data_IF_677078480378
#
_entry.id   IF_677078480378
#
_cell.length_a   1.000
_cell.length_b   1.000
_cell.length_c   1.000
_cell.angle_alpha   90.00
_cell.angle_beta   90.00
_cell.angle_gamma   90.00
#
_symmetry.space_group_name_H-M   'P 1'
#
loop_
_entity.id
_entity.type
_entity.pdbx_description
1 polymer ?
#
# COMPACT_ATOMS: atom_id res chain seq x y z
N UNK A 1 -23.85 -25.27 12.85
CA UNK A 1 -23.04 -25.33 12.39
C UNK A 1 -22.10 -24.21 11.63
N UNK A 2 -20.94 -23.27 11.92
CA UNK A 2 -20.89 -22.27 11.24
C UNK A 2 -20.15 -22.48 9.88
N UNK A 3 -20.59 -21.81 8.67
CA UNK A 3 -20.40 -22.27 8.07
C UNK A 3 -19.33 -20.94 7.66
N UNK A 4 -18.21 -20.94 5.87
CA UNK A 4 -17.82 -19.95 5.54
C UNK A 4 -17.92 -18.95 5.49
N UNK A 5 -19.17 -18.51 4.82
CA UNK A 5 -19.74 -17.26 4.59
C UNK A 5 -19.91 -16.69 6.23
N UNK A 6 -20.91 -17.36 7.02
CA UNK A 6 -20.88 -16.86 8.72
C UNK A 6 -19.50 -16.01 8.81
N UNK A 7 -18.45 -17.23 8.81
CA UNK A 7 -16.81 -16.64 9.48
C UNK A 7 -16.53 -16.05 8.76
N UNK A 8 -16.87 -15.60 6.97
CA UNK A 8 -16.59 -14.50 6.52
C UNK A 8 -16.90 -13.47 6.83
N UNK A 9 -18.47 -13.30 6.69
CA UNK A 9 -19.18 -11.76 7.66
C UNK A 9 -18.63 -11.57 9.29
N UNK A 10 -18.45 -12.83 10.37
CA UNK A 10 -17.86 -12.08 11.40
C UNK A 10 -16.38 -11.79 11.32
N UNK A 11 -15.98 -12.18 10.20
CA UNK A 11 -14.14 -11.32 10.24
C UNK A 11 -13.98 -9.99 9.76
N UNK A 12 -15.45 -9.78 8.63
CA UNK A 12 -15.19 -8.39 8.24
C UNK A 12 -15.93 -7.76 9.31
N UNK A 13 -16.64 -7.97 10.18
CA UNK A 13 -17.35 -6.75 10.82
C UNK A 13 -16.47 -6.57 12.48
N UNK A 14 -15.42 -8.02 12.72
CA UNK A 14 -14.40 -7.44 13.68
C UNK A 14 -12.93 -7.57 13.14
N UNK A 15 -12.92 -7.24 12.18
CA UNK A 15 -11.70 -6.78 11.45
C UNK A 15 -10.33 -8.05 11.26
N UNK A 16 -10.55 -9.04 11.46
CA UNK A 16 -9.74 -10.37 11.82
C UNK A 16 -9.31 -10.60 10.13
N UNK A 17 -7.89 -10.97 10.32
CA UNK A 17 -7.03 -11.41 9.17
C UNK A 17 -6.29 -12.47 9.45
N UNK A 18 -6.30 -13.46 8.27
CA UNK A 18 -5.10 -14.22 8.48
C UNK A 18 -5.83 -15.66 9.52
N UNK A 19 -5.13 -16.68 8.65
CA UNK A 19 -5.31 -18.31 8.79
C UNK A 19 -5.79 -18.26 10.50
N UNK A 20 -4.65 -18.41 11.05
CA UNK A 20 -4.35 -18.25 11.82
C UNK A 20 -5.63 -17.92 13.75
N UNK A 21 -5.83 -16.47 12.77
CA UNK A 21 -6.73 -15.50 13.51
C UNK A 21 -7.78 -15.90 13.39
N UNK A 22 -8.46 -16.45 12.22
CA UNK A 22 -9.78 -17.00 11.59
C UNK A 22 -10.11 -18.69 12.27
N UNK A 23 -9.16 -19.15 12.29
CA UNK A 23 -9.17 -20.50 13.48
C UNK A 23 -9.62 -19.89 14.44
N UNK A 24 -8.95 -19.01 15.55
CA UNK A 24 -9.55 -18.58 16.60
C UNK A 24 -10.53 -17.99 17.06
N UNK A 25 -11.37 -17.45 15.92
CA UNK A 25 -12.47 -16.67 15.78
C UNK A 25 -13.67 -17.55 15.40
N UNK A 26 -13.47 -18.88 14.69
CA UNK A 26 -14.17 -20.24 13.97
C UNK A 26 -14.39 -21.14 15.50
N UNK A 27 -13.50 -21.29 16.34
CA UNK A 27 -13.80 -21.53 17.70
C UNK A 27 -14.22 -20.79 18.84
N UNK A 28 -14.19 -19.19 19.00
CA UNK A 28 -15.00 -18.22 19.42
C UNK A 28 -16.20 -18.50 19.06
N UNK A 29 -16.54 -18.51 17.91
CA UNK A 29 -17.79 -18.56 17.31
C UNK A 29 -18.63 -19.75 17.46
N UNK A 30 -18.08 -20.89 17.69
CA UNK A 30 -18.78 -22.29 17.75
C UNK A 30 -18.57 -22.84 18.33
N UNK A 31 -17.79 -22.87 19.96
CA UNK A 31 -17.16 -23.23 21.15
C UNK A 31 -16.43 -24.36 21.22
N UNK A 32 -15.57 -24.71 19.57
CA UNK A 32 -15.43 -26.44 19.56
C UNK A 32 -13.61 -25.80 19.93
N UNK A 33 -13.11 -27.00 20.53
CA UNK A 33 -12.15 -26.46 21.10
C UNK A 33 -10.94 -26.78 20.10
N UNK A 34 -11.04 -28.48 19.22
CA UNK A 34 -9.89 -28.98 18.40
C UNK A 34 -11.10 -28.68 17.06
N UNK A 35 -10.54 -28.17 16.47
CA UNK A 35 -10.90 -28.25 14.92
C UNK A 35 -9.98 -29.74 13.45
N UNK A 36 -11.37 -30.12 13.36
CA UNK A 36 -11.09 -31.53 12.47
C UNK A 36 -10.93 -30.81 11.37
N UNK A 37 -11.13 -31.69 10.25
CA UNK A 37 -10.40 -31.17 8.87
C UNK A 37 -12.00 -30.62 8.10
N UNK A 38 -13.43 -31.09 8.47
CA UNK A 38 -14.04 -30.42 8.17
C UNK A 38 -14.10 -28.46 8.31
N UNK A 39 -13.70 -28.17 9.71
CA UNK A 39 -13.95 -27.20 10.43
C UNK A 39 -12.51 -26.37 9.80
N UNK A 40 -11.46 -26.93 9.31
CA UNK A 40 -10.06 -26.57 8.55
C UNK A 40 -10.53 -26.11 7.58
N UNK A 41 -11.50 -26.57 6.50
CA UNK A 41 -11.66 -26.21 5.23
C UNK A 41 -12.85 -25.35 5.33
N UNK A 42 -13.74 -25.34 6.12
CA UNK A 42 -14.41 -24.22 6.35
C UNK A 42 -13.74 -22.45 6.78
N UNK A 43 -12.79 -22.92 7.62
CA UNK A 43 -11.92 -21.73 7.89
C UNK A 43 -10.93 -21.34 6.46
N UNK A 44 -10.73 -22.11 5.79
CA UNK A 44 -9.88 -22.20 4.47
C UNK A 44 -10.50 -21.60 3.73
N UNK A 45 -11.82 -21.72 3.43
CA UNK A 45 -12.29 -21.01 2.65
C UNK A 45 -13.20 -20.11 2.64
N UNK A 46 -13.34 -19.64 4.31
CA UNK A 46 -13.68 -18.01 4.96
C UNK A 46 -12.23 -16.99 4.35
N UNK A 47 -10.78 -17.63 4.11
CA UNK A 47 -9.84 -17.12 4.22
C UNK A 47 -10.15 -16.88 2.62
N UNK A 48 -10.31 -17.61 1.62
CA UNK A 48 -9.94 -17.22 0.72
C UNK A 48 -11.35 -16.23 0.10
N UNK A 49 -12.53 -16.03 0.84
CA UNK A 49 -14.00 -15.12 0.31
C UNK A 49 -13.11 -13.77 0.62
N UNK A 50 -12.55 -13.73 1.99
CA UNK A 50 -11.48 -12.67 2.53
C UNK A 50 -10.72 -11.81 1.85
N UNK A 51 -9.85 -12.96 1.07
CA UNK A 51 -8.77 -12.59 0.14
C UNK A 51 -9.74 -11.94 -0.76
N UNK A 52 -10.39 -12.68 -1.91
CA UNK A 52 -11.75 -11.91 -2.32
C UNK A 52 -11.95 -10.58 -2.36
N UNK A 53 -12.76 -10.83 -1.40
CA UNK A 53 -13.19 -9.38 -0.57
C UNK A 53 -12.43 -8.09 -1.01
N UNK A 54 -11.38 -8.65 -0.23
CA UNK A 54 -10.01 -7.75 -0.11
C UNK A 54 -9.44 -7.24 -1.71
N UNK A 55 -9.23 -7.91 -2.29
CA UNK A 55 -8.91 -7.73 -3.84
C UNK A 55 -10.02 -7.29 -4.62
N UNK A 56 -11.26 -7.32 -4.37
CA UNK A 56 -12.60 -6.18 -5.07
C UNK A 56 -12.48 -5.29 -4.83
N UNK A 57 -12.32 -5.07 -3.12
CA UNK A 57 -12.59 -3.70 -2.27
C UNK A 57 -11.20 -2.77 -2.89
N UNK A 58 -9.91 -3.29 -3.32
CA UNK A 58 -8.66 -2.83 -4.03
C UNK A 58 -9.41 -2.67 -5.83
N UNK A 59 -10.41 -3.36 -6.27
CA UNK A 59 -11.01 -3.35 -7.70
C UNK A 59 -11.66 -2.06 -7.94
N UNK A 60 -12.57 -1.93 -6.90
CA UNK A 60 -13.65 -1.84 -7.56
C UNK A 60 -13.87 0.25 -6.77
N UNK A 61 -12.26 0.56 -6.43
CA UNK A 61 -12.09 1.82 -6.16
C UNK A 61 -11.13 2.37 -6.97
N UNK A 62 -10.77 2.35 -7.74
CA UNK A 62 -9.30 2.95 -8.05
C UNK A 62 -10.32 4.56 -8.62
N UNK A 63 -10.54 5.05 -7.82
CA UNK A 63 -10.84 6.54 -8.16
C UNK A 63 -9.50 7.07 -7.93
N UNK A 64 -8.61 7.82 -8.77
CA UNK A 64 -7.45 8.67 -8.72
C UNK A 64 -7.99 9.59 -7.21
N UNK A 65 -7.62 8.83 -6.04
CA UNK A 65 -7.26 9.78 -4.97
C UNK A 65 -6.61 11.28 -4.99
N UNK A 66 -6.20 11.99 -5.59
CA UNK A 66 -5.52 12.92 -5.70
C UNK A 66 -3.97 12.94 -5.44
N UNK A 67 -3.69 11.65 -4.79
CA UNK A 67 -2.54 11.53 -4.54
C UNK A 67 -1.16 10.67 -5.56
N UNK A 68 0.02 11.22 -5.74
CA UNK A 68 1.05 10.90 -6.54
C UNK A 68 2.33 10.74 -5.51
N UNK A 69 2.83 9.40 -5.58
CA UNK A 69 3.85 8.86 -4.88
C UNK A 69 4.99 9.11 -5.14
N UNK A 70 6.33 9.36 -5.11
CA UNK A 70 7.76 9.32 -5.07
C UNK A 70 8.50 8.78 -4.79
N UNK A 71 9.29 8.07 -5.60
CA UNK A 71 10.45 7.57 -5.11
C UNK A 71 11.63 7.91 -5.95
N UNK A 72 13.24 7.77 -5.62
CA UNK A 72 14.47 7.46 -6.38
C UNK A 72 15.75 6.97 -5.44
N UNK A 73 16.40 6.36 -6.25
CA UNK A 73 17.38 6.01 -5.85
C UNK A 73 18.37 5.30 -6.86
N UNK A 74 19.81 5.12 -6.67
CA UNK A 74 20.79 4.39 -7.60
C UNK A 74 20.40 3.00 -7.95
N UNK A 75 20.94 2.47 -9.01
CA UNK A 75 20.94 1.42 -9.47
C UNK A 75 21.52 0.30 -8.64
N UNK A 76 22.53 0.81 -8.04
CA UNK A 76 23.82 0.24 -7.08
C UNK A 76 22.64 -0.12 -5.97
N UNK A 77 21.58 0.67 -5.77
CA UNK A 77 21.01 0.51 -4.49
C UNK A 77 20.40 -0.45 -3.92
N UNK A 78 20.22 -1.51 -3.64
CA UNK A 78 19.41 -2.95 -3.85
C UNK A 78 18.32 -3.05 -2.77
N UNK A 79 18.74 -2.37 -1.82
CA UNK A 79 17.22 -2.15 -0.86
C UNK A 79 16.13 -1.14 -1.85
N UNK A 80 16.60 -0.05 -2.46
CA UNK A 80 15.68 0.70 -3.21
C UNK A 80 14.46 -0.26 -3.62
N UNK A 81 15.00 -0.59 -4.55
CA UNK A 81 14.48 -2.05 -5.23
C UNK A 81 13.38 -2.70 -4.59
N UNK A 82 13.67 -3.53 -3.32
CA UNK A 82 12.99 -4.25 -1.84
C UNK A 82 11.84 -3.03 -1.90
N UNK A 83 12.07 -1.82 -1.65
CA UNK A 83 11.23 -0.87 -0.47
C UNK A 83 10.04 -0.46 -2.01
N UNK A 84 10.15 -0.19 -3.42
CA UNK A 84 9.49 -0.05 -3.95
C UNK A 84 9.05 -0.83 -4.77
N UNK A 85 9.13 -2.33 -4.77
CA UNK A 85 7.97 -3.13 -4.79
C UNK A 85 6.92 -3.13 -4.08
N UNK A 86 6.83 -2.99 -2.86
CA UNK A 86 6.16 -3.09 -1.50
C UNK A 86 5.34 -1.75 -2.18
N UNK A 87 6.10 -0.53 -2.22
CA UNK A 87 5.30 1.13 -2.19
C UNK A 87 4.78 0.76 -3.06
N UNK A 88 5.03 0.37 -4.79
CA UNK A 88 3.89 0.17 -6.05
C UNK A 88 3.16 -0.51 -5.42
N UNK A 89 2.99 -1.61 -4.94
CA UNK A 89 1.78 -3.05 -4.47
C UNK A 89 0.81 -1.54 -3.49
N UNK A 90 1.34 -1.04 -2.43
CA UNK A 90 0.69 0.10 -1.42
C UNK A 90 -0.51 1.05 -2.54
N UNK A 91 0.32 1.59 -3.75
CA UNK A 91 -0.07 2.55 -4.31
C UNK A 91 -1.28 2.33 -5.06
N UNK A 92 -0.58 1.06 -5.73
CA UNK A 92 -1.91 0.50 -6.60
C UNK A 92 -3.17 0.53 -6.09
N UNK A 93 -2.48 -0.26 -4.48
CA UNK A 93 -3.72 -1.21 -3.81
C UNK A 93 -5.07 0.63 -3.54
N UNK A 94 -4.33 1.42 -3.37
CA UNK A 94 -5.30 3.08 -2.65
C UNK A 94 -5.78 3.58 -4.19
N UNK A 95 -5.09 3.04 -5.37
CA UNK A 95 -5.40 3.84 -6.23
C UNK A 95 -4.25 5.53 -6.54
N UNK A 96 -3.01 5.10 -6.09
CA UNK A 96 -2.21 6.43 -5.98
C UNK A 96 -1.33 6.26 -7.48
N UNK A 97 -0.74 7.02 -7.91
CA UNK A 97 -0.17 7.24 -9.25
C UNK A 97 1.17 6.71 -8.14
N UNK A 98 2.34 5.91 -8.84
CA UNK A 98 3.38 5.98 -8.81
C UNK A 98 4.79 6.06 -9.61
N UNK A 99 5.49 7.09 -9.53
CA UNK A 99 6.82 7.51 -9.76
C UNK A 99 8.35 7.38 -9.47
N UNK A 100 9.11 6.46 -9.83
CA UNK A 100 10.23 5.73 -9.60
C UNK A 100 11.56 6.23 -10.23
N UNK A 101 12.46 6.79 -10.19
CA UNK A 101 13.87 6.92 -10.64
C UNK A 101 14.98 6.27 -10.58
N UNK A 102 15.22 5.47 -11.32
CA UNK A 102 16.60 4.86 -10.67
C UNK A 102 17.60 4.73 -11.70
N UNK A 103 18.44 5.42 -11.39
CA UNK A 103 19.54 5.86 -12.34
C UNK A 103 20.96 5.28 -12.06
N UNK A 104 22.21 5.36 -13.12
CA UNK A 104 23.31 5.00 -12.24
C UNK A 104 23.89 6.37 -11.46
N UNK A 105 24.89 6.02 -10.46
CA UNK A 105 25.03 6.80 -9.48
C UNK A 105 25.53 8.50 -10.26
N UNK A 106 27.08 8.00 -10.89
CA UNK A 106 26.92 9.41 -11.61
C UNK A 106 25.90 10.15 -12.42
N UNK A 107 25.11 9.60 -12.89
CA UNK A 107 23.78 10.04 -13.47
C UNK A 107 22.85 10.98 -13.04
N UNK A 108 22.58 10.65 -11.60
CA UNK A 108 22.21 11.46 -10.25
C UNK A 108 22.68 12.54 -10.47
N UNK A 109 24.30 12.17 -9.77
CA UNK A 109 24.78 13.70 -9.75
C UNK A 109 24.89 14.44 -10.42
N UNK A 110 25.30 14.21 -11.69
CA UNK A 110 24.97 15.01 -12.75
C UNK A 110 23.83 15.74 -12.95
N UNK A 111 22.90 15.16 -13.11
CA UNK A 111 21.27 16.25 -13.33
C UNK A 111 20.91 17.08 -11.65
N UNK A 112 21.35 16.68 -10.84
CA UNK A 112 21.48 17.54 -9.30
C UNK A 112 22.67 18.61 -9.24
N UNK A 113 23.41 18.45 -10.16
CA UNK A 113 24.75 19.08 -10.12
C UNK A 113 24.56 20.85 -10.03
N UNK A 114 25.16 21.57 -9.29
CA UNK A 114 26.50 21.55 -8.44
C UNK A 114 26.05 20.92 -6.74
N UNK A 115 24.56 20.20 -6.70
CA UNK A 115 24.55 19.70 -5.27
C UNK A 115 25.49 18.07 -5.37
N UNK A 116 26.24 17.94 -3.83
CA UNK A 116 26.43 17.31 -3.68
C UNK A 116 26.56 15.60 -3.20
N UNK A 117 25.16 15.79 -2.82
CA UNK A 117 24.38 14.16 -2.34
C UNK A 117 23.23 14.18 -3.30
N UNK A 118 22.76 13.17 -3.07
CA UNK A 118 21.78 12.35 -4.43
C UNK A 118 20.20 12.54 -3.44
N UNK A 119 20.60 13.26 -2.09
CA UNK A 119 18.85 13.22 -1.38
C UNK A 119 18.49 14.25 -2.31
N UNK A 120 19.27 15.24 -2.90
CA UNK A 120 18.72 16.96 -3.80
C UNK A 120 18.10 16.62 -4.97
N UNK A 121 17.81 14.53 -5.19
CA UNK A 121 17.45 14.49 -6.26
C UNK A 121 15.70 14.67 -6.03
N UNK A 122 15.22 14.19 -5.19
CA UNK A 122 13.90 14.78 -4.63
C UNK A 122 13.37 16.20 -4.79
N UNK A 123 14.50 17.09 -4.78
CA UNK A 123 13.36 18.09 -5.25
C UNK A 123 13.92 18.36 -6.64
N UNK A 124 15.26 17.77 -7.33
CA UNK A 124 14.79 18.01 -9.02
C UNK A 124 13.33 17.08 -9.64
N UNK A 125 13.48 15.96 -8.78
CA UNK A 125 11.96 15.48 -9.40
C UNK A 125 10.55 15.76 -9.03
N UNK A 126 10.35 16.55 -8.04
CA UNK A 126 9.19 17.17 -7.88
C UNK A 126 9.00 18.13 -8.46
N UNK A 127 10.33 19.06 -9.29
CA UNK A 127 10.23 20.22 -9.54
C UNK A 127 9.84 19.89 -11.00
N UNK A 128 10.63 18.45 -11.87
CA UNK A 128 9.61 18.30 -12.94
C UNK A 128 8.31 17.77 -12.75
N UNK A 129 7.95 17.65 -12.03
CA UNK A 129 6.04 16.71 -11.86
C UNK A 129 5.71 18.21 -11.99
N UNK A 130 5.86 19.22 -10.66
CA UNK A 130 5.15 20.65 -10.56
C UNK A 130 5.39 21.66 -11.85
N UNK A 131 6.08 21.06 -12.89
CA UNK A 131 6.46 21.85 -14.25
C UNK A 131 5.02 21.92 -15.09
N UNK A 132 4.51 21.27 -15.59
CA UNK A 132 3.09 21.30 -15.52
C UNK A 132 1.77 21.22 -14.76
N UNK A 133 1.52 22.49 -14.11
CA UNK A 133 0.25 22.40 -13.25
C UNK A 133 -0.97 22.05 -13.56
N UNK A 134 -1.25 22.44 -15.26
CA UNK A 134 -2.23 22.18 -15.59
C UNK A 134 -2.58 20.80 -16.07
N UNK A 135 -1.31 20.16 -16.13
CA UNK A 135 -1.80 19.02 -16.30
C UNK A 135 -2.01 18.03 -14.63
N UNK A 136 -1.66 18.47 -14.20
CA UNK A 136 -1.81 18.06 -12.16
C UNK A 136 -3.30 18.24 -11.77
N UNK A 137 -3.68 19.31 -12.13
CA UNK A 137 -4.95 19.96 -12.16
C UNK A 137 -6.08 18.72 -13.13
N UNK A 138 -5.58 19.03 -13.97
CA UNK A 138 -6.64 18.21 -14.83
C UNK A 138 -6.07 16.69 -14.35
N UNK A 139 -5.52 15.51 -13.59
CA UNK A 139 -5.09 14.71 -13.38
C UNK A 139 -6.02 15.01 -11.73
N UNK A 140 -6.55 16.06 -11.02
CA UNK A 140 -6.99 15.91 -9.72
C UNK A 140 -5.97 15.94 -8.55
N UNK A 141 -4.42 15.92 -9.04
CA UNK A 141 -3.51 15.36 -7.84
C UNK A 141 -3.52 16.72 -7.21
N UNK A 142 -3.72 16.07 -5.63
CA UNK A 142 -3.68 17.21 -4.89
C UNK A 142 -2.61 17.17 -3.66
N UNK A 143 -1.72 15.94 -3.69
CA UNK A 143 -1.15 15.86 -2.64
C UNK A 143 -0.07 15.14 -3.45
N UNK A 144 1.82 15.18 -3.16
CA UNK A 144 3.01 14.93 -3.72
C UNK A 144 3.28 14.20 -2.56
N UNK A 145 3.53 12.31 -2.14
CA UNK A 145 4.11 12.00 -1.40
C UNK A 145 5.66 11.58 -1.89
N UNK A 146 6.75 11.87 -0.94
CA UNK A 146 7.66 11.47 -1.02
C UNK A 146 8.05 10.36 -0.12
N UNK A 147 8.55 8.98 -0.38
CA UNK A 147 9.04 8.26 -0.16
C UNK A 147 10.61 7.70 -0.47
N UNK A 148 11.71 7.87 0.57
CA UNK A 148 12.86 7.90 0.64
C UNK A 148 12.82 6.24 0.64
N UNK A 149 14.10 5.77 -0.46
CA UNK A 149 13.89 4.19 -1.23
C UNK A 149 14.36 3.45 -0.30
N UNK A 150 14.79 3.43 1.11
CA UNK A 150 14.69 3.05 2.20
C UNK A 150 13.27 3.01 3.24
N UNK A 151 12.67 3.58 2.80
CA UNK A 151 11.29 3.65 3.59
C UNK A 151 10.47 2.68 3.00
N UNK A 152 9.67 1.84 4.01
CA UNK A 152 8.36 0.95 3.46
C UNK A 152 7.34 1.05 3.96
N UNK A 153 6.07 0.95 3.23
CA UNK A 153 4.73 1.08 3.84
C UNK A 153 4.86 -0.22 4.47
N UNK A 154 4.89 -0.64 5.68
CA UNK A 154 4.47 -2.32 6.74
C UNK A 154 2.91 -2.39 6.72
N UNK A 155 1.96 -1.58 6.93
CA UNK A 155 0.56 -1.27 6.93
C UNK A 155 -0.39 -0.57 5.77
N UNK A 156 -0.49 -1.56 5.12
CA UNK A 156 -1.51 -1.54 3.33
C UNK A 156 -2.84 -1.07 4.24
N UNK A 157 -3.35 -1.60 5.25
CA UNK A 157 -4.74 -1.11 5.26
C UNK A 157 -5.26 0.64 5.23
N UNK A 158 -4.47 1.01 5.58
CA UNK A 158 -4.50 2.93 6.00
C UNK A 158 -4.49 3.49 4.19
N UNK A 159 -4.90 4.43 4.11
CA UNK A 159 -4.32 5.23 3.64
C UNK A 159 -4.10 6.60 3.82
N UNK A 160 -3.11 6.80 3.01
CA UNK A 160 -2.18 8.21 3.71
C UNK A 160 -2.98 9.46 3.80
N UNK A 161 -4.62 9.58 3.13
CA UNK A 161 -5.09 10.33 3.55
C UNK A 161 -5.95 10.69 5.27
N UNK A 162 -6.16 9.14 5.65
CA UNK A 162 -6.49 8.85 6.95
C UNK A 162 -5.07 9.07 8.04
N UNK A 163 -4.37 8.88 7.50
CA UNK A 163 -3.47 9.68 8.35
C UNK A 163 -2.99 11.02 8.62
N UNK A 164 -3.37 11.61 7.56
CA UNK A 164 -3.58 12.88 7.84
C UNK A 164 -4.01 13.98 8.55
N UNK A 165 -6.04 13.02 8.61
CA UNK A 165 -6.90 13.61 8.72
C UNK A 165 -6.66 13.02 10.26
N UNK A 166 -6.42 11.89 10.85
CA UNK A 166 -6.39 11.65 12.01
C UNK A 166 -4.69 12.50 12.84
N UNK A 167 -4.09 13.38 12.30
CA UNK A 167 -2.90 13.90 12.41
C UNK A 167 -3.18 15.53 13.58
N UNK A 168 -4.67 15.62 12.84
CA UNK A 168 -5.08 17.01 13.26
C UNK A 168 -4.26 18.53 13.06
N UNK A 169 -3.36 18.33 12.42
CA UNK A 169 -2.61 19.18 12.03
C UNK A 169 -3.09 20.49 10.92
N UNK A 170 -3.62 21.22 10.97
CA UNK A 170 -4.25 22.12 10.27
C UNK A 170 -2.92 23.21 10.34
#
# INVERSE_FOLDING_TARGET
>A
MCTSEMLFDAAKESHVRGYKHLMQLYRDLTGIEVLDLPDKKTVSAAAALLRAFDANATRQAVEHTGVAMFTAYTSDYSVGYACEIVNRMYAARHGYEFHSDVLPYDDMMAAISPRQFCGWYKVLMIQRFLADMAELRRRKIGYIMWIDADAVVVNHSFRVQELIERSRHR
#
